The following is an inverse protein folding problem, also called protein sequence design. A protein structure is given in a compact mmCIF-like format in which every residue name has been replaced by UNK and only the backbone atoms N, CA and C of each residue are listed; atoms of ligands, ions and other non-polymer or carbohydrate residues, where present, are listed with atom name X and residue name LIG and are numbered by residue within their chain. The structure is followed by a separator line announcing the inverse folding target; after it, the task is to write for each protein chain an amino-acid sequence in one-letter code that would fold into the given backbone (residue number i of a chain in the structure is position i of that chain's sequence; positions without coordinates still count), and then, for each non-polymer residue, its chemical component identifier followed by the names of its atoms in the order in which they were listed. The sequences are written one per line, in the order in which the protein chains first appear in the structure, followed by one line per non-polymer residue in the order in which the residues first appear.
data_IF_174027093353
#
_entry.id   IF_174027093353
#
_cell.length_a   1.000
_cell.length_b   1.000
_cell.length_c   1.000
_cell.angle_alpha   90.00
_cell.angle_beta   90.00
_cell.angle_gamma   90.00
#
_symmetry.space_group_name_H-M   'P 1'
#
loop_
_entity.id
_entity.type
_entity.pdbx_description
1 polymer ?
#
# COMPACT_ATOMS: atom_id res chain seq x y z
N UNK A 1 -5.26 -8.64 10.40
CA UNK A 1 -6.32 -7.36 9.81
C UNK A 1 -6.04 -6.28 10.01
N UNK A 2 -5.85 -5.76 8.79
CA UNK A 2 -5.46 -4.24 9.35
C UNK A 2 -6.63 -3.50 9.41
N UNK A 3 -6.75 -2.75 10.28
CA UNK A 3 -8.67 -2.60 10.54
C UNK A 3 -9.08 -0.95 9.62
N UNK A 4 -7.99 -0.46 9.24
CA UNK A 4 -8.22 0.30 8.59
C UNK A 4 -8.37 0.25 6.96
N UNK A 5 -8.42 -0.64 6.49
CA UNK A 5 -8.83 -1.24 5.03
C UNK A 5 -10.23 -1.26 4.81
N UNK A 6 -10.89 -0.37 4.10
CA UNK A 6 -12.06 0.07 3.43
C UNK A 6 -12.76 -0.46 1.93
N UNK A 7 -12.01 -1.24 1.45
CA UNK A 7 -12.78 -2.59 -0.02
C UNK A 7 -10.89 -3.70 -0.19
N UNK A 8 -11.07 -3.48 -1.45
CA UNK A 8 -10.26 -4.84 -1.93
C UNK A 8 -9.14 -4.23 -1.99
N UNK A 9 -8.37 -4.37 -1.76
CA UNK A 9 -6.61 -4.46 -2.48
C UNK A 9 -6.59 -4.47 -4.02
N UNK A 10 -6.60 -3.73 -4.68
CA UNK A 10 -6.42 -3.89 -6.03
C UNK A 10 -4.76 -3.94 -6.93
N UNK A 11 -4.57 -4.75 -7.55
CA UNK A 11 -3.06 -4.40 -8.42
C UNK A 11 -3.26 -3.77 -10.02
N UNK A 12 -3.45 -2.36 -10.10
CA UNK A 12 -3.54 -1.95 -11.31
C UNK A 12 -2.48 -1.82 -12.76
N UNK A 13 -1.43 -2.73 -12.42
CA UNK A 13 -0.79 -2.91 -13.40
C UNK A 13 0.97 -2.32 -12.86
N UNK A 14 0.66 -1.38 -12.51
CA UNK A 14 1.66 0.12 -11.84
C UNK A 14 1.90 0.21 -10.07
N UNK A 15 0.46 -0.01 -9.64
CA UNK A 15 1.12 -0.31 -8.11
C UNK A 15 -0.36 -1.01 -7.22
N UNK A 16 -0.08 -1.13 -6.39
CA UNK A 16 -1.27 -1.49 -5.67
C UNK A 16 -2.45 -0.32 -4.91
N UNK A 17 -3.49 -0.64 -5.00
CA UNK A 17 -4.54 0.25 -4.27
C UNK A 17 -4.92 0.00 -3.44
N UNK A 18 -4.22 0.61 -2.17
CA UNK A 18 -5.06 0.35 -0.82
C UNK A 18 -6.44 1.52 -0.31
N UNK A 19 -7.47 1.13 -0.58
CA UNK A 19 -8.48 1.99 0.10
C UNK A 19 -8.38 1.63 1.79
N UNK A 20 -8.20 3.05 1.95
CA UNK A 20 -8.70 2.74 3.86
C UNK A 20 -9.52 3.90 4.68
N UNK A 21 -9.62 4.11 5.66
CA UNK A 21 -10.23 4.66 6.18
C UNK A 21 -9.12 5.93 6.73
N UNK A 22 -9.47 6.96 6.97
CA UNK A 22 -8.39 8.09 7.29
C UNK A 22 -9.70 8.81 8.59
N UNK A 23 -9.08 9.80 9.67
CA UNK A 23 -9.91 10.65 10.16
C UNK A 23 -10.76 11.14 9.46
N UNK A 24 -10.32 12.14 8.45
CA UNK A 24 -11.44 12.70 7.78
C UNK A 24 -12.60 11.71 6.63
N UNK A 25 -12.59 10.73 6.62
CA UNK A 25 -13.12 9.90 5.55
C UNK A 25 -12.70 8.36 4.95
N UNK A 26 -12.12 8.67 3.63
CA UNK A 26 -11.81 7.91 2.97
C UNK A 26 -10.24 8.58 2.12
N UNK A 27 -9.23 7.20 1.79
CA UNK A 27 -8.18 7.84 1.27
C UNK A 27 -7.33 6.40 0.38
N UNK A 28 -6.94 6.44 -0.53
CA UNK A 28 -6.38 5.71 -0.40
C UNK A 28 -4.93 5.75 -1.09
N UNK A 29 -4.06 4.84 -0.74
CA UNK A 29 -2.86 4.55 -0.20
C UNK A 29 -2.18 3.75 -1.85
N UNK A 30 -1.43 4.54 -2.54
CA UNK A 30 -1.07 3.66 -3.72
C UNK A 30 0.61 3.29 -3.40
N UNK A 31 0.63 2.08 -3.64
CA UNK A 31 2.02 1.54 -3.71
C UNK A 31 2.64 0.96 -4.93
N UNK A 32 3.30 1.92 -5.15
CA UNK A 32 4.01 1.73 -6.65
C UNK A 32 4.84 0.00 -6.52
N UNK A 33 5.58 -0.01 -7.68
CA UNK A 33 6.08 -1.75 -7.91
C UNK A 33 7.36 -1.65 -6.76
N UNK A 34 8.36 -0.32 -7.14
CA UNK A 34 9.62 -0.42 -6.61
C UNK A 34 9.89 -0.47 -5.29
N UNK A 35 8.10 0.19 -4.46
CA UNK A 35 8.28 0.20 -3.04
C UNK A 35 7.93 -1.21 -2.83
N UNK A 36 7.06 -1.93 -3.54
CA UNK A 36 7.12 -3.51 -3.02
C UNK A 36 8.37 -4.21 -3.31
N UNK A 37 9.47 -3.67 -4.30
CA UNK A 37 10.59 -4.33 -4.51
C UNK A 37 11.69 -4.12 -3.16
N UNK A 38 11.48 -3.26 -2.23
CA UNK A 38 12.07 -2.69 -1.24
C UNK A 38 11.94 -3.93 0.07
N UNK A 39 11.06 -4.72 -0.30
CA UNK A 39 10.75 -5.92 0.29
C UNK A 39 11.34 -7.15 -0.03
N UNK A 40 12.33 -7.51 0.40
CA UNK A 40 13.31 -8.95 -0.21
C UNK A 40 12.73 -9.77 -0.44
N UNK A 41 11.50 -10.02 -0.08
CA UNK A 41 10.58 -11.71 -0.23
C UNK A 41 9.95 -10.92 -1.68
N UNK A 42 10.40 -10.02 -1.91
CA UNK A 42 8.92 -9.59 -3.39
C UNK A 42 10.30 -8.80 -4.12
N UNK A 43 11.62 -8.84 -3.97
CA UNK A 43 12.46 -7.75 -4.72
C UNK A 43 12.63 -7.51 -6.14
N UNK A 44 11.97 -9.27 -6.80
CA UNK A 44 12.26 -9.04 -8.12
C UNK A 44 10.80 -9.35 -8.82
N UNK A 45 9.73 -9.53 -7.89
CA UNK A 45 8.62 -9.87 -7.76
C UNK A 45 7.92 -9.41 -9.04
N UNK A 46 7.14 -10.01 -10.09
CA UNK A 46 6.85 -9.65 -11.18
C UNK A 46 4.96 -8.99 -11.20
N UNK A 47 4.11 -8.63 -11.57
CA UNK A 47 2.98 -8.15 -11.32
C UNK A 47 2.05 -9.18 -11.34
N UNK A 48 2.20 -10.44 -11.73
CA UNK A 48 1.40 -11.60 -11.16
C UNK A 48 1.45 -11.85 -10.15
N UNK A 49 2.65 -12.18 -9.42
CA UNK A 49 3.12 -12.63 -7.87
C UNK A 49 2.66 -11.31 -6.95
N UNK A 50 2.77 -9.78 -7.29
CA UNK A 50 2.60 -8.78 -6.05
C UNK A 50 0.94 -8.98 -6.44
N UNK A 51 -0.08 -9.49 -7.82
CA UNK A 51 -1.45 -9.38 -7.64
C UNK A 51 -2.17 -10.66 -6.93
N UNK A 52 -1.37 -11.95 -6.49
CA UNK A 52 -1.89 -12.73 -6.06
C UNK A 52 -1.51 -12.61 -4.52
N UNK A 53 -0.28 -11.88 -3.59
CA UNK A 53 0.25 -12.08 -2.60
C UNK A 53 -0.03 -10.36 -1.99
N UNK A 54 -0.59 -9.47 -2.74
CA UNK A 54 -1.41 -8.41 -2.17
C UNK A 54 -2.10 -8.10 -0.89
N UNK A 55 -2.06 -9.13 -0.36
CA UNK A 55 -2.54 -8.77 0.63
C UNK A 55 -1.67 -8.80 2.29
N UNK A 56 -0.45 -9.82 1.69
CA UNK A 56 0.51 -10.23 2.46
C UNK A 56 1.83 -8.91 2.57
N UNK A 57 1.58 -8.43 0.87
CA UNK A 57 2.59 -7.09 0.70
C UNK A 57 1.72 -6.42 1.34
N UNK A 58 0.33 -5.92 2.10
CA UNK A 58 0.02 -4.58 2.30
C UNK A 58 0.25 -4.93 4.10
N UNK A 59 -0.32 -5.73 4.41
CA UNK A 59 0.22 -6.17 5.79
C UNK A 59 1.66 -6.18 6.07
N UNK A 60 2.29 -6.56 5.53
CA UNK A 60 3.93 -6.28 5.50
C UNK A 60 4.33 -4.81 5.86
N UNK A 61 3.58 -3.79 4.82
CA UNK A 61 3.80 -2.75 4.67
C UNK A 61 2.99 -1.65 5.54
N UNK A 62 1.92 -2.33 6.53
CA UNK A 62 1.05 -1.80 7.36
C UNK A 62 1.80 -0.91 8.27
N UNK A 63 2.72 -0.78 9.33
CA UNK A 63 3.16 0.33 9.64
C UNK A 63 3.21 1.84 8.90
N UNK A 64 3.86 1.31 7.88
CA UNK A 64 4.33 2.47 7.08
C UNK A 64 3.17 3.12 6.02
N UNK A 65 1.63 2.10 6.20
CA UNK A 65 0.52 2.53 5.49
C UNK A 65 -0.27 3.30 6.40
N UNK A 66 -0.28 3.06 8.02
CA UNK A 66 -0.12 3.80 8.90
C UNK A 66 -0.21 5.37 9.12
N UNK A 67 1.03 5.43 9.09
CA UNK A 67 1.94 6.52 9.02
C UNK A 67 1.54 7.46 8.07
N UNK A 68 1.22 7.09 7.10
CA UNK A 68 1.30 7.74 5.89
C UNK A 68 -0.09 8.37 5.89
N UNK A 69 -1.15 7.18 6.37
CA UNK A 69 -3.09 7.45 6.09
C UNK A 69 -3.12 8.45 7.09
N UNK A 70 -2.15 8.72 8.03
CA UNK A 70 -2.62 9.37 9.29
C UNK A 70 -2.47 10.85 9.06
N UNK A 71 -2.01 11.05 7.88
CA UNK A 71 -1.59 12.36 7.37
C UNK A 71 -2.31 12.90 5.96
N UNK A 72 -2.93 11.88 5.51
CA UNK A 72 -4.05 12.00 4.99
C UNK A 72 -5.25 12.78 4.68
N UNK A 73 -6.12 13.45 3.99
CA UNK A 73 -7.30 14.31 3.15
C UNK A 73 -8.12 12.94 3.48
N UNK A 74 -10.07 13.08 3.51
CA UNK A 74 -10.82 12.84 2.27
C UNK A 74 -10.43 12.76 1.07
N UNK A 75 -10.77 12.03 0.16
CA UNK A 75 -10.39 11.82 -1.18
C UNK A 75 -9.09 11.53 -1.84
N UNK A 76 -8.34 11.81 -0.97
CA UNK A 76 -6.99 11.98 -1.24
C UNK A 76 -6.28 10.51 -2.13
N UNK A 77 -5.57 10.46 -2.89
CA UNK A 77 -4.66 9.72 -3.39
C UNK A 77 -2.99 9.70 -2.73
N UNK A 78 -3.11 9.22 -2.02
CA UNK A 78 -1.30 9.16 -1.32
C UNK A 78 -0.10 8.30 -1.66
N UNK A 79 0.72 8.11 -1.80
CA UNK A 79 1.66 7.27 -2.50
C UNK A 79 2.91 7.12 -1.68
N UNK A 80 3.20 5.51 -1.20
CA UNK A 80 4.10 5.05 -0.15
C UNK A 80 5.20 5.24 -1.19
N UNK A 81 6.56 5.64 -1.07
CA UNK A 81 7.61 5.70 -1.74
C UNK A 81 8.94 4.57 -1.25
N UNK A 82 9.27 4.14 -1.92
CA UNK A 82 10.25 2.95 -2.28
C UNK A 82 11.11 3.86 0.17
N UNK A 83 11.44 5.12 -0.19
CA UNK A 83 12.56 5.52 1.04
C UNK A 83 11.95 5.82 2.29
N UNK A 84 10.43 5.65 1.98
CA UNK A 84 9.38 5.60 3.25
C UNK A 84 9.83 4.03 4.23
N UNK A 85 9.77 2.64 3.16
CA UNK A 85 10.10 1.86 4.08
C UNK A 85 11.26 1.43 4.09
N UNK A 86 12.62 1.69 2.94
CA UNK A 86 13.72 1.35 3.58
C UNK A 86 14.50 2.29 4.44
N UNK A 87 14.47 1.44 5.79
CA UNK A 87 15.89 1.86 6.83
C UNK A 87 16.42 0.81 7.03
#
# INVERSE_FOLDING_TARGET
MIDLLRGEVVWDGRALLVPAAVPSGQAICRIPRETVHVLRLYSDAIGREINLERQNIVEKLAPFLITKLAQANHGEVVELFPWEVND
#
